data_IF_877863891828
#
_entry.id   IF_877863891828
#
_cell.length_a   1.000
_cell.length_b   1.000
_cell.length_c   1.000
_cell.angle_alpha   90.00
_cell.angle_beta   90.00
_cell.angle_gamma   90.00
#
_symmetry.space_group_name_H-M   'P 1'
#
loop_
_entity.id
_entity.type
_entity.pdbx_description
1 polymer ?
#
# COMPACT_ATOMS: atom_id res chain seq x y z
N UNK A 1 -7.30 -6.20 24.65
CA UNK A 1 -7.37 -5.73 23.45
C UNK A 1 -7.03 -7.17 23.14
N UNK A 2 -7.56 -7.66 22.01
CA UNK A 2 -7.09 -9.19 21.66
C UNK A 2 -6.74 -8.51 20.11
N UNK A 3 -7.93 -7.95 19.51
CA UNK A 3 -7.53 -7.31 17.95
C UNK A 3 -8.15 -5.82 17.69
N UNK A 4 -7.04 -5.30 16.38
CA UNK A 4 -7.66 -4.14 16.09
C UNK A 4 -7.88 -4.21 14.35
N UNK A 5 -8.97 -3.91 14.15
CA UNK A 5 -8.70 -3.53 12.63
C UNK A 5 -8.63 -2.10 12.48
N UNK A 6 -7.69 -1.80 11.19
CA UNK A 6 -6.71 -0.53 11.07
C UNK A 6 -6.81 -0.14 9.73
N UNK A 7 -7.03 0.92 9.10
CA UNK A 7 -6.91 1.25 8.00
C UNK A 7 -6.30 2.90 8.01
N UNK A 8 -5.33 3.02 6.81
CA UNK A 8 -4.68 4.45 7.25
C UNK A 8 -4.32 4.99 5.75
N UNK A 9 -4.64 6.15 5.85
CA UNK A 9 -4.30 7.07 4.47
C UNK A 9 -3.31 7.85 4.14
N UNK A 10 -2.51 7.62 3.83
CA UNK A 10 -1.01 7.94 3.55
C UNK A 10 -0.54 9.28 2.27
N UNK A 11 0.63 9.75 2.57
CA UNK A 11 0.82 10.62 1.33
C UNK A 11 2.06 10.14 1.14
N UNK A 12 2.94 10.35 -0.45
CA UNK A 12 4.18 9.59 -0.58
C UNK A 12 4.71 10.93 -1.65
N UNK A 13 5.69 11.36 -2.49
CA UNK A 13 6.26 11.95 -3.20
C UNK A 13 6.08 10.65 -4.66
N UNK A 14 6.70 9.55 -4.03
CA UNK A 14 7.06 8.83 -4.84
C UNK A 14 5.88 7.88 -5.22
N UNK A 15 5.76 7.19 -6.62
CA UNK A 15 4.12 6.61 -6.96
C UNK A 15 4.23 5.29 -6.74
N UNK A 16 3.21 4.88 -5.71
CA UNK A 16 3.10 3.39 -5.21
C UNK A 16 3.27 2.15 -6.08
N UNK A 17 2.15 2.61 -7.21
CA UNK A 17 2.24 1.57 -8.17
C UNK A 17 3.57 1.47 -9.48
N UNK A 18 4.18 1.85 -9.44
CA UNK A 18 5.60 2.13 -9.74
C UNK A 18 6.84 1.37 -9.08
N UNK A 19 6.72 2.00 -7.71
CA UNK A 19 7.82 1.13 -6.67
C UNK A 19 7.48 0.34 -5.91
N UNK A 20 6.49 0.16 -5.51
CA UNK A 20 5.75 -0.99 -4.06
C UNK A 20 5.62 0.05 -2.80
N UNK A 21 5.12 -0.79 -2.07
CA UNK A 21 5.30 0.29 -0.70
C UNK A 21 6.70 0.25 0.19
N UNK A 22 7.32 -0.55 0.14
CA UNK A 22 8.33 -0.31 0.59
C UNK A 22 9.50 1.12 0.26
N UNK A 23 9.59 0.93 -0.90
CA UNK A 23 10.20 2.28 -1.56
C UNK A 23 8.69 3.37 -1.69
N UNK A 24 7.98 3.62 -1.10
CA UNK A 24 6.85 4.67 -1.00
C UNK A 24 6.94 5.18 0.25
N UNK A 25 6.69 4.14 1.38
CA UNK A 25 7.11 4.56 2.69
C UNK A 25 8.55 5.08 2.99
N UNK A 26 9.39 4.72 2.52
CA UNK A 26 10.77 5.36 2.44
C UNK A 26 10.89 6.78 2.16
N UNK A 27 9.92 6.82 1.61
CA UNK A 27 9.89 8.91 1.01
C UNK A 27 10.47 9.63 2.28
N UNK A 28 11.46 10.50 2.47
CA UNK A 28 11.08 11.68 3.17
C UNK A 28 10.43 12.33 3.43
N UNK A 29 9.19 12.63 2.34
CA UNK A 29 7.61 13.36 2.32
C UNK A 29 7.00 12.38 2.35
N UNK A 30 6.86 11.34 3.04
CA UNK A 30 6.27 10.38 3.59
C UNK A 30 5.46 10.41 4.38
N UNK A 31 3.80 10.41 4.71
CA UNK A 31 3.27 10.76 5.99
C UNK A 31 1.91 10.17 5.85
N UNK A 32 1.42 9.54 6.96
CA UNK A 32 0.33 9.01 7.67
C UNK A 32 -0.50 10.33 8.23
N UNK A 33 -1.60 10.44 7.03
CA UNK A 33 -2.94 11.73 7.01
C UNK A 33 -3.55 11.22 8.13
N UNK A 34 -4.63 9.54 8.09
CA UNK A 34 -5.54 9.97 8.85
C UNK A 34 -5.52 7.67 9.14
N UNK A 35 -5.34 7.70 10.50
CA UNK A 35 -5.33 6.93 11.14
C UNK A 35 -6.77 6.25 11.70
N UNK A 36 -7.32 5.11 10.58
CA UNK A 36 -9.08 4.75 11.64
C UNK A 36 -8.42 3.24 11.90
N UNK A 37 -9.41 3.21 12.73
CA UNK A 37 -8.89 1.95 14.09
C UNK A 37 -10.55 1.53 14.56
N UNK A 38 -10.47 0.39 15.01
CA UNK A 38 -11.74 -0.30 16.10
C UNK A 38 -10.92 -1.74 16.80
N UNK A 39 -11.01 -0.99 17.67
CA UNK A 39 -10.89 -2.39 19.06
C UNK A 39 -11.95 -3.31 18.92
N UNK A 40 -11.39 -4.20 19.34
CA UNK A 40 -12.08 -5.61 19.23
C UNK A 40 -13.49 -5.80 18.61
N UNK A 41 -13.69 -5.06 17.54
CA UNK A 41 -14.77 -5.16 16.84
C UNK A 41 -15.67 -3.78 17.43
N UNK A 42 -15.59 -3.09 17.80
CA UNK A 42 -16.20 -1.77 18.51
C UNK A 42 -16.03 -0.73 17.80
N UNK A 43 -16.38 0.17 18.47
CA UNK A 43 -16.86 1.71 17.57
C UNK A 43 -15.42 1.46 16.65
N UNK A 44 -15.51 2.13 15.52
CA UNK A 44 -14.76 2.97 14.52
C UNK A 44 -14.21 4.14 14.77
N UNK A 45 -12.89 4.90 15.50
CA UNK A 45 -12.76 5.74 15.99
C UNK A 45 -11.80 6.60 14.19
N UNK A 46 -11.46 7.46 13.86
CA UNK A 46 -10.61 8.13 12.99
C UNK A 46 -9.54 9.14 13.76
N UNK A 47 -8.30 9.08 13.90
CA UNK A 47 -7.28 9.87 14.01
C UNK A 47 -6.51 11.02 12.88
N UNK A 48 -7.07 12.42 13.07
CA UNK A 48 -6.33 13.30 12.12
C UNK A 48 -4.82 14.03 11.83
N UNK A 49 -4.22 12.67 12.13
CA UNK A 49 -2.66 12.72 12.05
C UNK A 49 -2.10 14.00 11.18
N UNK A 50 -2.58 14.18 10.19
CA UNK A 50 -2.21 15.77 9.46
C UNK A 50 -2.79 16.93 10.36
N UNK A 51 -3.49 16.84 10.82
CA UNK A 51 -4.04 18.32 11.81
C UNK A 51 -3.54 17.83 13.27
N UNK A 52 -2.65 16.97 13.33
CA UNK A 52 -1.88 16.68 14.75
C UNK A 52 -2.69 16.27 15.93
N UNK A 53 -3.97 15.98 15.76
CA UNK A 53 -3.81 14.56 16.47
C UNK A 53 -3.05 13.05 16.47
N UNK A 54 -3.06 12.95 18.24
CA UNK A 54 -2.00 11.82 17.75
C UNK A 54 -2.90 10.21 18.59
N UNK A 55 -2.01 9.25 17.87
CA UNK A 55 -2.84 7.82 18.38
C UNK A 55 -2.44 7.62 19.80
N UNK A 56 -3.90 7.18 20.24
CA UNK A 56 -3.94 6.70 21.84
C UNK A 56 -3.04 5.91 22.27
N UNK A 57 -1.89 6.10 23.57
CA UNK A 57 -0.92 5.41 24.05
C UNK A 57 -1.88 3.80 23.86
N UNK A 58 -2.86 3.64 24.76
CA UNK A 58 -3.17 2.09 24.32
C UNK A 58 -3.23 1.75 22.93
N UNK A 59 -3.34 2.35 21.61
CA UNK A 59 -3.64 2.05 20.20
C UNK A 59 -1.85 1.94 19.84
N UNK A 60 -1.23 2.56 20.64
CA UNK A 60 0.76 2.87 20.12
C UNK A 60 1.05 1.72 20.47
N UNK A 61 0.92 1.17 21.99
CA UNK A 61 1.38 0.12 22.48
C UNK A 61 0.94 -0.85 21.59
N UNK A 62 -0.32 -1.30 21.57
CA UNK A 62 -0.85 -2.32 20.72
C UNK A 62 -0.12 -2.48 19.36
N UNK A 63 0.46 -2.09 18.28
CA UNK A 63 0.86 -1.26 17.20
C UNK A 63 2.06 -2.72 17.66
N UNK A 64 2.91 -2.35 18.09
CA UNK A 64 4.52 -3.40 18.86
C UNK A 64 4.07 -4.54 19.47
N UNK A 65 2.52 -4.48 20.61
CA UNK A 65 2.42 -5.71 21.11
C UNK A 65 2.49 -6.88 20.02
N UNK A 66 2.73 -7.77 20.12
CA UNK A 66 2.33 -9.33 19.07
C UNK A 66 1.42 -10.29 20.01
N UNK A 67 0.59 -10.02 20.79
CA UNK A 67 -0.36 -10.51 21.56
C UNK A 67 -1.78 -9.69 20.90
N UNK A 68 -1.45 -8.58 20.54
CA UNK A 68 -2.18 -8.30 19.88
C UNK A 68 -2.76 -8.89 18.07
N UNK A 69 -3.64 -8.82 17.57
CA UNK A 69 -3.87 -9.38 16.59
C UNK A 69 -4.51 -8.11 15.25
N UNK A 70 -3.73 -7.64 14.65
CA UNK A 70 -4.02 -6.65 13.96
C UNK A 70 -4.54 -7.08 12.24
N UNK A 71 -5.86 -6.14 12.11
CA UNK A 71 -5.98 -6.63 10.89
C UNK A 71 -6.47 -5.69 10.11
N UNK A 72 -6.16 -5.50 8.92
CA UNK A 72 -6.34 -4.61 7.50
C UNK A 72 -6.45 -5.05 6.62
N UNK A 73 -7.26 -4.34 5.38
CA UNK A 73 -7.61 -4.79 3.98
C UNK A 73 -6.03 -4.88 2.89
N UNK A 74 -5.58 -5.48 2.63
CA UNK A 74 -3.83 -5.21 2.26
C UNK A 74 -3.28 -5.33 3.12
N UNK A 75 -2.97 -6.10 4.41
CA UNK A 75 -2.60 -5.51 5.36
C UNK A 75 -0.78 -5.85 5.60
N UNK A 76 0.29 -6.12 4.66
CA UNK A 76 1.01 -5.41 3.68
C UNK A 76 1.47 -3.89 3.84
N UNK A 77 0.32 -3.11 3.27
CA UNK A 77 0.35 -2.06 3.11
C UNK A 77 0.69 -0.49 4.31
N UNK A 78 -0.24 -1.47 5.45
CA UNK A 78 -0.75 -0.39 6.57
C UNK A 78 0.78 -1.25 7.22
N UNK A 79 0.96 -2.29 7.73
CA UNK A 79 2.10 -2.59 8.29
C UNK A 79 3.23 -2.03 7.80
N UNK A 80 3.95 -1.54 6.40
CA UNK A 80 5.20 -1.02 6.21
C UNK A 80 4.47 0.44 6.29
N UNK A 81 4.13 0.88 6.24
CA UNK A 81 3.38 2.00 6.45
C UNK A 81 3.62 2.51 8.18
N UNK A 82 3.22 1.92 9.01
CA UNK A 82 3.04 2.23 10.38
C UNK A 82 4.74 1.78 10.70
N UNK A 83 5.72 0.61 10.63
CA UNK A 83 6.88 0.38 10.84
C UNK A 83 7.65 1.61 10.22
N UNK A 84 7.43 2.24 9.20
CA UNK A 84 7.96 3.66 8.71
C UNK A 84 7.99 5.11 9.85
N UNK A 85 6.32 5.25 10.16
CA UNK A 85 5.90 6.24 10.87
C UNK A 85 6.23 5.71 12.29
N UNK A 86 6.86 4.45 12.85
CA UNK A 86 6.72 4.21 14.29
C UNK A 86 8.68 4.48 13.99
N UNK A 87 9.81 3.73 13.24
CA UNK A 87 10.66 4.25 13.23
C UNK A 87 11.08 5.95 13.45
N UNK A 88 10.33 6.38 12.55
CA UNK A 88 10.44 7.83 12.65
C UNK A 88 10.29 8.59 14.35
N UNK A 89 9.11 7.99 14.73
CA UNK A 89 9.05 8.07 16.19
C UNK A 89 10.61 7.76 17.08
N UNK A 90 11.17 7.24 16.54
CA UNK A 90 12.51 6.62 17.33
C UNK A 90 12.16 5.10 18.14
N UNK A 91 10.84 4.53 17.68
CA UNK A 91 10.20 3.18 18.51
C UNK A 91 11.21 2.74 17.88
N UNK A 92 12.33 1.51 18.57
CA UNK A 92 12.69 0.59 18.00
C UNK A 92 11.63 -0.86 17.90
N UNK A 93 11.61 -0.73 16.38
CA UNK A 93 10.63 -2.10 16.10
C UNK A 93 11.48 -3.27 16.39
N UNK A 94 10.85 -4.57 16.86
CA UNK A 94 11.68 -5.62 17.40
C UNK A 94 11.87 -6.63 15.95
N UNK A 95 13.23 -6.58 16.52
CA UNK A 95 13.62 -7.39 14.98
C UNK A 95 13.77 -9.03 15.18
N UNK A 96 13.07 -9.71 15.76
CA UNK A 96 12.80 -11.10 16.77
C UNK A 96 12.40 -12.01 14.88
N UNK A 97 11.97 -11.48 13.74
CA UNK A 97 12.00 -12.61 13.10
C UNK A 97 12.67 -12.87 11.79
N UNK A 98 13.79 -12.27 11.75
CA UNK A 98 14.93 -12.68 10.70
C UNK A 98 16.06 -13.45 11.83
N UNK A 99 15.52 -14.70 11.99
CA UNK A 99 16.59 -15.50 12.74
C UNK A 99 17.42 -16.30 11.14
N UNK A 100 17.40 -15.90 10.05
CA UNK A 100 17.43 -16.73 9.18
C UNK A 100 19.40 -16.70 9.11
N UNK A 101 19.91 -17.55 8.92
CA UNK A 101 21.61 -17.49 9.10
C UNK A 101 22.38 -16.66 8.25
N UNK A 102 21.67 -15.99 7.25
CA UNK A 102 22.10 -15.55 5.99
C UNK A 102 21.91 -13.95 6.42
N UNK A 103 21.32 -13.34 7.01
CA UNK A 103 20.67 -12.05 7.33
C UNK A 103 21.91 -11.64 7.97
N UNK A 104 22.84 -10.48 7.12
CA UNK A 104 23.47 -9.77 7.99
C UNK A 104 23.05 -8.35 8.81
N UNK A 105 21.74 -7.93 8.39
CA UNK A 105 21.44 -6.59 8.82
C UNK A 105 19.62 -6.94 9.23
N UNK A 106 18.80 -6.44 10.27
CA UNK A 106 17.94 -6.64 10.81
C UNK A 106 16.95 -5.91 10.22
N UNK A 107 15.98 -6.71 9.55
CA UNK A 107 14.86 -5.55 9.04
C UNK A 107 13.71 -5.43 9.96
N UNK A 108 13.72 -3.92 10.03
CA UNK A 108 13.16 -2.89 11.30
C UNK A 108 12.00 -2.54 10.59
N UNK A 109 10.97 -3.65 10.66
CA UNK A 109 9.70 -4.13 10.59
C UNK A 109 8.55 -4.66 10.94
N UNK A 110 7.19 -3.91 11.81
CA UNK A 110 6.53 -4.13 12.09
C UNK A 110 6.31 -6.30 12.23
N UNK A 111 6.08 -7.07 13.26
CA UNK A 111 6.49 -8.20 13.06
C UNK A 111 4.99 -9.05 12.21
N UNK A 112 4.98 -9.20 11.22
CA UNK A 112 3.91 -10.31 10.17
C UNK A 112 3.35 -11.25 11.39
N UNK A 113 3.80 -12.05 12.16
CA UNK A 113 2.94 -12.91 12.60
C UNK A 113 1.69 -12.17 13.60
N UNK A 114 1.60 -11.03 13.86
CA UNK A 114 0.41 -10.65 14.72
C UNK A 114 -0.56 -10.06 13.60
N UNK A 115 -0.40 -9.66 12.54
CA UNK A 115 -0.64 -9.42 11.43
C UNK A 115 -1.70 -10.50 10.62
N UNK A 116 -2.90 -9.65 10.02
CA UNK A 116 -3.39 -10.64 9.42
C UNK A 116 -4.67 -9.65 8.23
N UNK A 117 -4.88 -10.39 7.20
CA UNK A 117 -5.08 -9.65 6.39
C UNK A 117 -6.70 -10.10 5.42
N UNK A 118 -7.44 -9.50 5.92
CA UNK A 118 -8.81 -9.95 5.15
C UNK A 118 -9.17 -9.56 3.80
N UNK A 119 -8.13 -9.30 2.80
CA UNK A 119 -7.87 -9.46 1.33
C UNK A 119 -7.23 -11.10 1.80
N UNK A 120 -6.42 -11.37 1.67
CA UNK A 120 -6.08 -12.91 2.04
C UNK A 120 -7.24 -13.90 2.19
N UNK A 121 -8.06 -13.27 3.35
CA UNK A 121 -9.09 -14.34 3.70
C UNK A 121 -10.21 -14.62 2.41
N UNK A 122 -10.35 -13.53 2.17
CA UNK A 122 -11.32 -13.19 1.06
C UNK A 122 -10.68 -13.93 -0.31
N UNK A 123 -9.66 -14.08 -0.91
CA UNK A 123 -8.70 -14.86 -1.81
C UNK A 123 -8.97 -16.24 -1.39
N UNK A 124 -9.04 -17.15 -0.24
CA UNK A 124 -9.43 -18.38 -0.06
C UNK A 124 -10.73 -18.58 -0.31
N UNK A 125 -11.78 -17.70 -0.20
CA UNK A 125 -13.03 -17.72 -0.81
C UNK A 125 -13.49 -17.52 -1.91
N UNK A 126 -12.44 -17.06 -3.27
CA UNK A 126 -12.45 -16.72 -4.29
C UNK A 126 -12.90 -15.72 -4.36
N UNK A 127 -13.18 -14.73 -3.52
CA UNK A 127 -13.79 -13.37 -3.55
C UNK A 127 -13.12 -12.14 -4.54
N UNK A 128 -13.50 -11.14 -4.97
CA UNK A 128 -12.56 -9.85 -5.27
C UNK A 128 -11.37 -9.93 -4.52
N UNK A 129 -10.40 -9.70 -4.97
CA UNK A 129 -8.97 -8.63 -4.45
C UNK A 129 -9.01 -7.59 -4.17
N UNK A 130 -9.81 -6.57 -3.73
CA UNK A 130 -10.05 -5.46 -3.62
C UNK A 130 -11.70 -5.12 -2.36
N UNK A 131 -11.08 -4.45 -1.71
CA UNK A 131 -12.20 -3.90 -0.68
C UNK A 131 -13.84 -3.72 -1.48
N UNK A 132 -13.59 -3.09 -2.38
CA UNK A 132 -14.86 -2.38 -3.25
C UNK A 132 -15.54 -3.84 -3.60
N UNK A 133 -14.75 -4.25 -4.62
CA UNK A 133 -15.10 -6.01 -4.86
C UNK A 133 -15.48 -6.73 -3.90
N UNK A 134 -14.76 -7.31 -2.98
CA UNK A 134 -15.63 -7.91 -1.86
C UNK A 134 -16.40 -7.30 -1.41
N UNK A 135 -16.78 -5.94 -0.97
CA UNK A 135 -18.07 -5.19 -0.20
C UNK A 135 -18.95 -5.26 -1.21
N UNK A 136 -19.18 -5.08 -1.80
CA UNK A 136 -20.00 -5.53 -3.77
C UNK A 136 -20.55 -6.54 -3.34
N UNK A 137 -20.28 -7.86 -3.53
CA UNK A 137 -20.20 -9.45 -3.33
C UNK A 137 -20.97 -9.63 -2.13
N UNK A 138 -20.46 -9.17 -0.80
CA UNK A 138 -21.22 -9.72 0.26
C UNK A 138 -22.34 -8.35 0.79
N UNK A 139 -22.41 -7.69 0.14
CA UNK A 139 -23.79 -6.92 0.40
C UNK A 139 -23.49 -5.72 1.22
N UNK A 140 -22.29 -5.64 1.51
CA UNK A 140 -21.81 -4.36 2.56
C UNK A 140 -21.87 -2.93 2.21
N UNK A 141 -21.93 -3.07 0.88
CA UNK A 141 -21.78 -1.71 0.36
C UNK A 141 -22.80 -0.85 0.49
N UNK A 142 -22.84 0.49 0.99
CA UNK A 142 -23.87 1.57 0.91
C UNK A 142 -23.21 2.69 0.43
N UNK A 143 -23.25 2.63 -1.26
CA UNK A 143 -23.25 3.77 -2.20
C UNK A 143 -22.35 4.10 -2.30
N UNK A 144 -21.95 4.96 -3.51
CA UNK A 144 -20.75 6.13 -4.01
C UNK A 144 -19.06 5.52 -3.81
N UNK A 145 -18.58 4.91 -3.73
CA UNK A 145 -16.77 4.47 -3.94
C UNK A 145 -15.82 5.37 -4.89
N UNK A 146 -16.49 6.10 -6.11
CA UNK A 146 -16.16 6.81 -6.59
C UNK A 146 -15.46 8.31 -6.32
N UNK A 147 -16.14 8.69 -5.10
CA UNK A 147 -15.81 9.98 -4.64
C UNK A 147 -14.75 9.42 -3.77
N UNK A 148 -14.22 8.02 -3.42
CA UNK A 148 -12.81 7.73 -2.52
C UNK A 148 -11.98 7.81 -3.04
N UNK A 149 -11.52 7.32 -4.48
CA UNK A 149 -10.67 7.32 -5.36
C UNK A 149 -10.24 8.75 -6.09
N UNK A 150 -11.02 9.64 -6.08
CA UNK A 150 -10.96 11.33 -6.12
C UNK A 150 -10.51 11.92 -5.18
N UNK A 151 -11.04 11.49 -3.72
CA UNK A 151 -10.37 11.97 -2.62
C UNK A 151 -8.59 12.01 -2.40
N UNK A 152 -8.46 9.96 -2.04
CA UNK A 152 -6.81 9.42 -2.45
C UNK A 152 -5.96 10.22 -3.56
N UNK A 153 -6.70 10.68 -4.62
CA UNK A 153 -5.73 11.03 -5.95
C UNK A 153 -5.32 12.79 -5.29
N UNK A 154 -6.56 12.86 -4.84
CA UNK A 154 -6.27 14.60 -4.29
C UNK A 154 -5.33 14.73 -3.33
N UNK A 155 -5.36 14.38 -2.09
CA UNK A 155 -4.40 14.27 -0.70
C UNK A 155 -3.63 13.44 -1.07
N UNK A 156 -3.12 11.98 -1.58
CA UNK A 156 -2.48 11.32 -1.02
C UNK A 156 -1.36 10.95 -2.33
N UNK A 157 -1.18 11.87 -2.69
CA UNK A 157 -0.44 11.86 -4.52
C UNK A 157 -0.15 13.21 -4.68
N UNK A 158 0.99 13.96 -5.20
CA UNK A 158 1.63 15.39 -5.74
C UNK A 158 0.45 15.47 -6.88
N UNK A 159 -0.04 17.04 -6.78
CA UNK A 159 -0.91 17.93 -7.59
C UNK A 159 0.22 18.20 -8.63
N UNK A 160 -0.63 18.33 -9.93
CA UNK A 160 0.50 18.83 -10.85
C UNK A 160 0.35 20.94 -11.12
N UNK A 161 1.80 21.53 -10.45
CA UNK A 161 1.06 22.84 -10.26
C UNK A 161 0.30 23.39 -11.76
N UNK A 162 -0.54 24.22 -11.24
CA UNK A 162 -1.70 25.19 -12.12
C UNK A 162 -1.72 26.16 -11.51
N UNK A 163 -2.18 27.01 -12.68
CA UNK A 163 -2.81 28.68 -12.33
C UNK A 163 -3.77 28.56 -11.17
N UNK A 164 -4.88 27.29 -11.24
CA UNK A 164 -5.92 27.30 -10.50
C UNK A 164 -5.70 26.96 -8.90
N UNK A 165 -4.54 25.72 -8.97
CA UNK A 165 -4.11 25.34 -7.72
C UNK A 165 -3.52 26.50 -7.08
N UNK A 166 -2.68 27.62 -7.39
CA UNK A 166 -1.67 28.92 -7.28
C UNK A 166 -0.30 28.20 -7.06
N UNK A 167 -0.34 27.39 -8.38
CA UNK A 167 1.27 26.62 -8.36
C UNK A 167 1.61 25.32 -7.01
N UNK A 168 0.55 24.97 -6.75
CA UNK A 168 0.75 24.12 -5.34
C UNK A 168 1.60 22.44 -6.17
N UNK A 169 2.29 22.02 -5.26
CA UNK A 169 2.58 20.89 -5.48
C UNK A 169 2.06 19.21 -4.50
N UNK A 170 1.72 19.79 -3.82
CA UNK A 170 0.82 19.13 -2.89
C UNK A 170 -0.66 20.04 -2.34
N UNK A 171 -2.47 18.53 -2.05
CA UNK A 171 -2.78 19.47 -1.23
C UNK A 171 -2.36 18.95 -0.21
N UNK A 172 -3.09 19.94 0.79
CA UNK A 172 -3.37 19.81 2.43
C UNK A 172 -4.91 20.11 2.67
N UNK A 173 -5.24 19.56 4.19
CA UNK A 173 -6.38 19.46 4.83
C UNK A 173 -7.15 21.13 4.29
N UNK A 174 -6.53 22.03 4.88
CA UNK A 174 -6.70 23.59 4.85
C UNK A 174 -6.87 23.86 3.42
N UNK A 175 -6.30 23.01 2.28
CA UNK A 175 -6.47 23.65 0.57
C UNK A 175 -8.01 23.16 0.04
N UNK A 176 -8.83 22.12 1.19
CA UNK A 176 -10.17 21.66 0.66
C UNK A 176 -10.88 20.61 1.86
N UNK A 177 -11.23 21.75 2.81
CA UNK A 177 -11.54 21.56 4.08
C UNK A 177 -12.69 20.71 3.89
N UNK A 178 -13.80 20.64 3.02
CA UNK A 178 -14.70 19.84 3.21
C UNK A 178 -14.48 18.71 2.35
N UNK A 179 -13.54 18.39 1.42
CA UNK A 179 -13.03 17.11 1.08
C UNK A 179 -12.46 16.40 1.76
N UNK A 180 -11.57 17.26 2.88
CA UNK A 180 -11.33 16.53 4.05
C UNK A 180 -11.77 15.71 4.86
N UNK A 181 -13.28 16.20 5.04
CA UNK A 181 -14.10 15.98 6.15
C UNK A 181 -14.74 14.62 5.90
N UNK A 182 -15.40 14.62 4.01
CA UNK A 182 -15.44 13.37 4.23
C UNK A 182 -14.35 12.01 2.98
N UNK A 183 -13.26 12.96 3.33
CA UNK A 183 -11.86 11.95 3.58
C UNK A 183 -11.98 11.08 4.90
N UNK A 184 -12.31 11.66 5.96
CA UNK A 184 -12.76 11.26 6.86
C UNK A 184 -13.66 10.16 7.74
N UNK A 185 -15.06 10.38 6.68
CA UNK A 185 -15.82 9.42 6.38
C UNK A 185 -15.70 8.31 5.46
N UNK A 186 -14.37 8.43 4.41
CA UNK A 186 -14.11 7.53 3.19
C UNK A 186 -12.84 6.50 4.71
N UNK A 187 -12.56 7.07 5.15
CA UNK A 187 -11.19 6.49 6.19
C UNK A 187 -12.06 5.56 7.25
N UNK A 188 -13.24 5.82 7.76
CA UNK A 188 -13.88 5.59 8.56
C UNK A 188 -14.83 4.00 8.16
N UNK A 189 -15.07 4.55 6.44
CA UNK A 189 -15.96 3.40 6.16
C UNK A 189 -15.41 2.17 5.84
N UNK A 190 -14.12 2.64 5.40
CA UNK A 190 -13.68 1.38 4.98
C UNK A 190 -13.09 0.42 6.15
N UNK A 191 -12.42 1.02 7.49
CA UNK A 191 -12.69 0.27 8.65
C UNK A 191 -13.92 -0.61 9.06
N UNK A 192 -15.32 -0.11 8.75
CA UNK A 192 -16.55 -0.54 8.99
C UNK A 192 -16.87 -1.69 7.94
N UNK A 193 -16.38 -1.48 6.82
CA UNK A 193 -16.43 -2.29 5.63
C UNK A 193 -15.35 -3.43 5.80
N UNK A 194 -14.07 -3.79 5.70
CA UNK A 194 -13.12 -4.73 6.70
C UNK A 194 -13.73 -5.63 7.61
N UNK A 195 -14.64 -4.67 9.18
CA UNK A 195 -14.92 -5.39 9.89
C UNK A 195 -16.11 -6.37 8.98
N UNK A 196 -16.92 -5.42 8.20
CA UNK A 196 -17.98 -6.17 8.07
C UNK A 196 -17.42 -7.82 6.74
N UNK A 197 -16.70 -7.30 5.82
CA UNK A 197 -15.64 -8.76 5.65
C UNK A 197 -15.81 -9.89 6.59
N UNK A 198 -14.78 -9.35 7.27
CA UNK A 198 -14.42 -9.97 8.66
C UNK A 198 -15.76 -11.68 9.54
N UNK A 199 -16.70 -10.70 9.61
CA UNK A 199 -18.23 -10.85 10.04
C UNK A 199 -18.60 -11.72 9.23
N UNK A 200 -18.43 -11.64 7.81
CA UNK A 200 -19.34 -12.70 7.21
C UNK A 200 -18.26 -13.52 6.50
N UNK A 201 -17.30 -13.72 6.82
CA UNK A 201 -16.76 -14.32 6.72
C UNK A 201 -15.86 -15.41 7.99
N UNK A 202 -16.38 -14.83 8.88
CA UNK A 202 -15.73 -15.32 10.04
C UNK A 202 -16.56 -17.21 10.12
N UNK A 203 -17.31 -17.69 9.56
CA UNK A 203 -17.46 -19.26 9.82
C UNK A 203 -16.69 -19.99 8.93
N UNK A 204 -16.25 -18.69 8.04
CA UNK A 204 -14.95 -19.74 7.16
C UNK A 204 -13.55 -19.66 7.67
N UNK A 205 -12.63 -19.85 8.49
CA UNK A 205 -11.84 -19.39 9.07
C UNK A 205 -10.71 -19.76 7.70
N UNK A 206 -9.73 -18.66 7.57
CA UNK A 206 -8.61 -19.18 6.75
C UNK A 206 -7.45 -20.40 7.93
N UNK A 207 -7.29 -21.26 7.65
CA UNK A 207 -6.87 -22.00 8.15
C UNK A 207 -5.26 -21.86 8.88
N UNK A 208 -4.42 -22.24 9.69
CA UNK A 208 -2.86 -21.68 10.33
C UNK A 208 -2.10 -22.24 9.47
N UNK A 209 -1.91 -22.83 8.54
CA UNK A 209 -0.90 -23.48 7.73
C UNK A 209 -0.73 -22.30 6.38
N UNK A 210 -1.81 -21.85 5.29
CA UNK A 210 -2.16 -20.40 5.03
C UNK A 210 -1.94 -18.89 5.73
N UNK A 211 -1.68 -19.05 7.18
CA UNK A 211 -1.66 -17.64 7.47
C UNK A 211 0.35 -18.12 7.65
N UNK A 212 0.55 -19.03 8.45
CA UNK A 212 2.02 -19.27 8.48
C UNK A 212 2.59 -18.84 6.76
N UNK A 213 2.01 -19.78 5.79
CA UNK A 213 2.95 -19.28 4.43
C UNK A 213 2.85 -17.63 4.12
N UNK A 214 1.25 -16.83 4.65
CA UNK A 214 1.34 -15.82 4.91
C UNK A 214 2.58 -14.73 4.93
N UNK A 215 2.92 -15.43 6.53
CA UNK A 215 4.13 -14.58 7.15
C UNK A 215 5.48 -14.98 6.66
N UNK A 216 5.39 -15.97 6.16
CA UNK A 216 6.69 -16.41 5.28
C UNK A 216 6.62 -15.28 4.00
N UNK A 217 5.43 -15.04 3.60
CA UNK A 217 5.36 -13.97 2.66
C UNK A 217 6.24 -12.85 2.60
N UNK A 218 5.43 -12.43 3.67
CA UNK A 218 6.40 -11.32 4.66
C UNK A 218 7.25 -10.68 4.90
N UNK A 219 8.26 -11.77 5.52
CA UNK A 219 9.49 -12.04 5.56
C UNK A 219 10.30 -11.82 4.59
N UNK A 220 9.96 -13.06 3.30
CA UNK A 220 10.92 -12.98 2.14
C UNK A 220 10.99 -11.50 1.31
N UNK A 221 9.69 -10.21 1.44
CA UNK A 221 9.67 -9.24 1.12
C UNK A 221 9.84 -8.39 1.94
N UNK A 222 10.16 -8.38 3.25
CA UNK A 222 11.07 -7.39 4.16
C UNK A 222 12.16 -7.69 4.08
N UNK A 223 12.94 -8.49 3.91
CA UNK A 223 14.02 -9.24 3.94
C UNK A 223 15.01 -8.59 2.26
N UNK A 224 14.07 -8.67 1.59
CA UNK A 224 14.39 -8.59 -0.52
C UNK A 224 15.53 -9.32 -0.90
N UNK A 225 16.06 -8.46 -1.84
CA UNK A 225 17.00 -9.35 -2.77
C UNK A 225 18.13 -8.14 -2.99
N UNK A 226 19.29 -9.02 -2.84
CA UNK A 226 20.45 -8.24 -3.29
C UNK A 226 20.43 -8.18 -4.45
N UNK A 227 20.82 -6.79 -5.37
CA UNK A 227 21.64 -7.09 -6.46
C UNK A 227 22.55 -6.77 -6.91
N UNK A 228 23.17 -6.93 -7.71
CA UNK A 228 24.21 -6.53 -8.26
C UNK A 228 23.97 -5.25 -9.37
N UNK A 229 24.62 -4.03 -8.52
CA UNK A 229 23.87 -2.78 -9.77
C UNK A 229 25.28 -2.40 -10.34
N UNK A 230 26.16 -3.12 -10.74
CA UNK A 230 26.86 -3.32 -11.85
C UNK A 230 26.55 -3.61 -13.10
N UNK A 231 26.23 -5.03 -12.50
CA UNK A 231 25.41 -6.00 -13.48
C UNK A 231 23.88 -5.39 -14.36
N UNK A 232 23.25 -4.71 -13.49
CA UNK A 232 22.37 -4.15 -13.96
C UNK A 232 22.61 -2.93 -14.89
N UNK A 233 23.63 -1.97 -14.19
CA UNK A 233 24.11 -0.87 -15.74
C UNK A 233 24.17 -1.20 -16.55
N UNK A 234 25.40 -2.07 -16.69
CA UNK A 234 25.88 -2.62 -17.60
C UNK A 234 24.90 -3.84 -18.47
N UNK A 235 23.82 -4.04 -18.08
CA UNK A 235 22.57 -4.67 -19.14
C UNK A 235 21.44 -3.61 -19.48
N UNK A 236 21.24 -2.61 -18.35
CA UNK A 236 20.50 -1.47 -19.38
C UNK A 236 21.39 -0.76 -20.55
N UNK A 237 22.89 -0.35 -20.58
CA UNK A 237 23.12 -0.03 -21.46
C UNK A 237 23.53 -0.73 -22.60
N UNK A 238 23.50 -2.01 -22.71
CA UNK A 238 23.71 -2.62 -23.55
C UNK A 238 22.19 -3.26 -24.00
N UNK A 239 20.91 -3.21 -23.47
CA UNK A 239 19.80 -3.25 -23.80
C UNK A 239 19.55 -1.74 -24.47
N UNK A 240 20.43 -0.68 -24.56
CA UNK A 240 19.68 0.59 -24.86
C UNK A 240 20.80 0.69 -26.41
N UNK A 241 21.91 0.13 -26.69
CA UNK A 241 22.46 -0.26 -27.47
C UNK A 241 22.02 -0.72 -28.36
N UNK A 242 21.51 -2.01 -28.03
CA UNK A 242 20.38 -3.21 -29.34
C UNK A 242 19.94 -2.66 -29.91
N UNK A 243 18.92 -2.04 -29.01
CA UNK A 243 17.61 -1.37 -29.28
C UNK A 243 17.98 -0.20 -29.81
N UNK A 244 18.79 0.60 -29.93
CA UNK A 244 19.08 1.53 -31.26
C UNK A 244 19.40 0.61 -32.38
N UNK A 245 20.79 0.07 -32.63
CA UNK A 245 21.03 -0.75 -33.51
C UNK A 245 19.63 -1.33 -34.57
N UNK A 246 19.22 -2.05 -33.71
CA UNK A 246 17.49 -2.78 -34.05
C UNK A 246 16.82 -1.84 -34.51
N UNK A 247 16.84 -0.69 -33.72
CA UNK A 247 15.51 0.26 -34.61
C UNK A 247 15.95 0.71 -35.73
N UNK A 248 17.43 0.73 -35.96
CA UNK A 248 18.01 1.73 -37.13
C UNK A 248 17.99 0.44 -38.31
N UNK A 249 18.43 -0.74 -38.05
CA UNK A 249 18.51 -1.48 -39.40
C UNK A 249 16.91 -1.89 -39.46
N UNK A 250 16.01 -2.24 -38.43
CA UNK A 250 14.05 -2.48 -38.92
C UNK A 250 13.95 -1.05 -39.75
N UNK A 251 14.50 -0.21 -39.40
CA UNK A 251 13.95 1.40 -40.23
C UNK A 251 14.72 1.03 -41.73
N UNK A 252 15.67 0.51 -41.92
CA UNK A 252 16.69 0.58 -43.16
C UNK A 252 15.77 -0.35 -44.01
N UNK A 253 15.31 -1.65 -43.49
CA UNK A 253 14.67 -3.03 -44.07
C UNK A 253 13.30 -2.37 -44.52
N UNK A 254 12.69 -1.59 -43.63
CA UNK A 254 10.94 -1.75 -43.87
C UNK A 254 10.86 -0.09 -44.58
N UNK A 255 11.80 0.47 -44.31
CA UNK A 255 12.02 2.05 -44.90
C UNK A 255 10.29 3.00 -44.18
N UNK A 256 10.18 2.14 -42.86
CA UNK A 256 9.47 2.46 -41.92
C UNK A 256 9.74 4.17 -41.40
N UNK A 257 9.02 5.12 -40.94
CA UNK A 257 9.70 6.13 -39.82
C UNK A 257 9.15 5.62 -38.71
N UNK A 258 8.20 4.37 -38.25
CA UNK A 258 8.02 4.23 -37.03
C UNK A 258 8.01 2.61 -37.32
N UNK A 259 8.35 1.68 -37.09
CA UNK A 259 8.47 0.35 -37.21
C UNK A 259 7.84 -0.47 -35.49
N UNK A 260 7.76 0.66 -34.60
CA UNK A 260 6.86 -0.04 -33.87
C UNK A 260 5.66 0.51 -33.81
N UNK A 261 5.06 1.03 -34.78
CA UNK A 261 3.84 1.04 -35.20
C UNK A 261 3.02 -0.04 -35.76
N UNK A 262 2.37 -0.90 -35.59
CA UNK A 262 1.36 -1.98 -35.61
C UNK A 262 0.44 -1.91 -37.28
N UNK A 263 0.02 -0.85 -37.35
CA UNK A 263 -0.24 -0.16 -38.65
C UNK A 263 0.55 0.27 -39.47
N UNK A 264 1.93 0.77 -39.44
CA UNK A 264 2.57 0.71 -40.52
C UNK A 264 3.77 -0.71 -40.76
N UNK A 265 3.82 -1.62 -39.70
CA UNK A 265 4.33 -2.86 -40.24
C UNK A 265 3.36 -3.70 -40.83
N UNK A 266 1.83 -3.81 -40.91
CA UNK A 266 1.23 -4.17 -41.15
C UNK A 266 1.02 -3.80 -42.77
N UNK A 267 1.48 -2.65 -43.15
CA UNK A 267 1.24 -1.85 -44.56
C UNK A 267 2.35 -2.60 -45.38
N UNK A 268 3.84 -2.75 -44.77
CA UNK A 268 4.93 -3.76 -45.75
C UNK A 268 5.19 -5.01 -45.56
N UNK A 269 4.32 -5.66 -44.58
CA UNK A 269 4.23 -7.13 -44.98
C UNK A 269 3.20 -7.67 -46.14
#
# INVERSE_FOLDING_TARGET
>A
MNDISIDIETYSDVNLAKCGVYKYAESPNFEILLFGYAVDGGKVSVIDLAQGEKIPPEIFDALTDDSVIKWAFNANFERICLSSYLADLGVSLDPFHDNHLLSTEMAQFLNPESWRCSMIWSATMGLPLSLEGVGSVLGLEKQKLTEGKELIKYFCQPCTPTKANGGRTRNLPSDAPDKWTLFKKYNRRDVETEMGIKARLAKFPVSGSVWDEYHIDQEINDRGVRLDINLVEKAIKMDARSRGELTATIKKITSLDNPNSVQQMKQWL
#
